data_IF_135969704296
#
_entry.id   IF_135969704296
#
_cell.length_a   1.000
_cell.length_b   1.000
_cell.length_c   1.000
_cell.angle_alpha   90.00
_cell.angle_beta   90.00
_cell.angle_gamma   90.00
#
_symmetry.space_group_name_H-M   'P 1'
#
loop_
_entity.id
_entity.type
_entity.pdbx_description
1 polymer ?
#
# COMPACT_ATOMS: atom_id res chain seq x y z
N UNK A 1 -10.80 10.86 -39.85
CA UNK A 1 -10.27 10.70 -41.34
C UNK A 1 -10.83 8.68 -41.14
N UNK A 2 -11.98 8.57 -42.43
CA UNK A 2 -12.31 7.10 -42.57
C UNK A 2 -11.17 6.82 -43.05
N UNK A 3 -10.78 5.36 -43.13
CA UNK A 3 -9.87 4.65 -43.78
C UNK A 3 -10.35 4.55 -45.22
N UNK A 4 -9.93 5.46 -45.83
CA UNK A 4 -10.37 4.71 -47.56
C UNK A 4 -9.14 3.42 -47.93
N UNK A 5 -9.93 2.60 -48.40
CA UNK A 5 -9.50 1.33 -48.53
C UNK A 5 -8.13 1.85 -49.82
N UNK A 6 -6.60 1.38 -49.09
CA UNK A 6 -5.68 0.94 -49.37
C UNK A 6 -5.87 0.66 -50.83
N UNK A 7 -6.86 1.08 -52.05
CA UNK A 7 -7.35 0.22 -53.51
C UNK A 7 -6.59 1.37 -54.74
N UNK A 8 -5.56 1.15 -54.31
CA UNK A 8 -4.72 1.82 -55.44
C UNK A 8 -5.00 0.88 -56.83
N UNK A 9 -6.04 1.66 -57.98
CA UNK A 9 -6.39 0.77 -58.69
C UNK A 9 -5.10 1.07 -59.85
N UNK A 10 -4.17 -0.24 -60.55
CA UNK A 10 -3.54 -0.10 -61.55
C UNK A 10 -3.49 0.37 -62.60
N UNK A 11 -4.86 0.97 -62.90
CA UNK A 11 -5.35 1.67 -64.30
C UNK A 11 -5.37 3.15 -64.08
N UNK A 12 -5.25 3.72 -63.18
CA UNK A 12 -5.20 5.30 -62.86
C UNK A 12 -4.07 5.77 -63.25
N UNK A 13 -4.35 7.16 -63.99
CA UNK A 13 -3.69 8.31 -64.36
C UNK A 13 -2.53 8.69 -63.02
N UNK A 14 -1.73 9.16 -63.74
CA UNK A 14 -0.18 9.22 -62.35
C UNK A 14 -0.91 10.54 -61.71
N UNK A 15 -1.82 11.55 -61.66
CA UNK A 15 -2.00 12.53 -60.77
C UNK A 15 -3.09 11.74 -59.57
N UNK A 16 -3.78 10.94 -60.28
CA UNK A 16 -4.93 10.28 -59.18
C UNK A 16 -3.96 9.35 -58.21
N UNK A 17 -3.11 9.00 -59.32
CA UNK A 17 -2.24 7.62 -58.34
C UNK A 17 -1.57 8.22 -57.08
N UNK A 18 -1.34 9.35 -57.90
CA UNK A 18 0.15 10.48 -56.43
C UNK A 18 -1.10 10.60 -55.33
N UNK A 19 -2.30 11.06 -55.75
CA UNK A 19 -3.30 11.59 -54.55
C UNK A 19 -4.18 10.46 -53.61
N UNK A 20 -3.83 8.99 -54.13
CA UNK A 20 -4.70 8.15 -53.63
C UNK A 20 -3.36 7.68 -52.46
N UNK A 21 -2.20 7.44 -53.25
CA UNK A 21 -0.75 7.35 -52.22
C UNK A 21 -0.58 8.44 -51.59
N UNK A 22 -0.77 9.32 -51.53
CA UNK A 22 -0.78 10.62 -50.17
C UNK A 22 -1.65 10.10 -49.43
N UNK A 23 -3.01 10.22 -49.91
CA UNK A 23 -4.13 9.71 -48.57
C UNK A 23 -3.71 8.50 -48.24
N UNK A 24 -3.52 7.06 -48.82
CA UNK A 24 -2.99 5.76 -47.80
C UNK A 24 -2.05 6.00 -47.05
N UNK A 25 -0.89 7.00 -47.38
CA UNK A 25 0.28 7.19 -46.66
C UNK A 25 -0.15 8.12 -45.43
N UNK A 26 -1.13 9.05 -45.18
CA UNK A 26 -1.85 9.68 -44.34
C UNK A 26 -2.50 9.01 -43.67
N UNK A 27 -3.35 7.75 -43.47
CA UNK A 27 -4.20 7.06 -43.53
C UNK A 27 -3.19 6.18 -42.34
N UNK A 28 -1.87 6.33 -43.57
CA UNK A 28 -1.09 4.68 -42.04
C UNK A 28 -0.49 5.98 -41.12
N UNK A 29 -0.18 7.30 -41.74
CA UNK A 29 0.32 8.16 -40.77
C UNK A 29 -0.27 8.02 -39.21
N UNK A 30 -1.68 8.29 -39.60
CA UNK A 30 -2.85 9.29 -38.71
C UNK A 30 -2.86 7.41 -37.50
N UNK A 31 -2.60 7.02 -37.57
CA UNK A 31 -2.26 5.49 -36.40
C UNK A 31 -3.93 5.23 -36.25
N UNK A 32 -4.86 5.53 -37.10
CA UNK A 32 -6.49 5.42 -37.19
C UNK A 32 -6.69 5.83 -35.98
N UNK A 33 -6.53 7.62 -35.76
CA UNK A 33 -7.17 8.67 -35.22
C UNK A 33 -8.28 9.29 -35.18
N UNK A 34 -8.78 9.34 -34.53
CA UNK A 34 -10.36 10.28 -34.78
C UNK A 34 -11.51 10.25 -34.21
N UNK A 35 -12.68 11.41 -34.26
CA UNK A 35 -13.45 11.03 -33.18
C UNK A 35 -14.78 10.28 -33.16
N UNK A 36 -14.60 9.47 -34.51
CA UNK A 36 -15.75 8.88 -35.03
C UNK A 36 -14.85 7.52 -35.26
N UNK A 37 -15.45 6.51 -34.42
CA UNK A 37 -14.99 4.82 -34.90
C UNK A 37 -15.11 4.56 -36.62
N UNK A 38 -13.71 4.07 -36.50
CA UNK A 38 -13.68 3.20 -37.94
C UNK A 38 -14.80 2.23 -38.38
N UNK A 39 -15.44 1.91 -39.28
CA UNK A 39 -16.36 1.06 -39.83
C UNK A 39 -15.94 -0.34 -40.95
N UNK A 40 -15.13 0.15 -41.64
CA UNK A 40 -14.49 -0.56 -42.63
C UNK A 40 -13.40 -0.99 -42.06
N UNK A 41 -12.92 -2.47 -42.61
CA UNK A 41 -11.93 -3.04 -42.68
C UNK A 41 -10.89 -3.06 -40.92
N UNK A 42 -12.26 -3.71 -40.69
CA UNK A 42 -12.01 -3.72 -39.24
C UNK A 42 -11.99 -5.36 -38.58
N UNK A 43 -10.52 -5.49 -38.15
CA UNK A 43 -10.04 -7.36 -38.07
C UNK A 43 -9.78 -6.80 -36.60
N UNK A 44 -9.61 -8.09 -35.68
CA UNK A 44 -10.06 -8.19 -34.59
C UNK A 44 -8.60 -8.00 -34.43
N UNK A 45 -7.64 -7.06 -33.20
CA UNK A 45 -6.94 -6.53 -32.53
C UNK A 45 -6.61 -5.31 -33.46
N UNK A 46 -7.38 -4.87 -34.21
CA UNK A 46 -6.97 -3.39 -34.93
C UNK A 46 -7.09 -1.94 -33.76
N UNK A 47 -6.56 -1.14 -33.95
CA UNK A 47 -6.14 -0.20 -32.74
C UNK A 47 -7.03 1.02 -33.32
N UNK A 48 -7.34 1.76 -32.47
CA UNK A 48 -8.22 3.08 -32.48
C UNK A 48 -7.77 4.47 -31.22
N UNK A 49 -7.43 5.37 -31.56
CA UNK A 49 -7.21 6.43 -31.04
C UNK A 49 -8.30 7.42 -31.11
N UNK A 50 -9.45 6.99 -29.98
CA UNK A 50 -10.58 7.99 -30.03
C UNK A 50 -10.73 9.62 -29.41
N UNK A 51 -10.35 10.45 -30.31
CA UNK A 51 -10.24 12.20 -29.66
C UNK A 51 -11.52 12.64 -30.20
N UNK A 52 -12.75 11.77 -29.85
CA UNK A 52 -14.06 12.56 -29.76
C UNK A 52 -14.05 13.52 -28.61
N UNK A 53 -13.21 12.51 -26.92
CA UNK A 53 -13.39 13.56 -26.20
C UNK A 53 -12.17 14.74 -26.01
N UNK A 54 -12.33 15.16 -24.59
CA UNK A 54 -11.22 16.05 -24.15
C UNK A 54 -10.20 15.33 -24.09
N UNK A 55 -10.45 14.09 -23.07
CA UNK A 55 -9.14 12.91 -22.90
C UNK A 55 -9.16 11.64 -24.37
N UNK A 56 -8.23 11.75 -24.73
CA UNK A 56 -7.82 10.64 -26.48
C UNK A 56 -8.46 9.15 -25.43
N UNK A 57 -9.00 8.07 -26.13
CA UNK A 57 -8.66 6.78 -25.44
C UNK A 57 -8.21 6.06 -26.44
N UNK A 58 -7.23 5.56 -26.11
CA UNK A 58 -6.88 3.84 -27.10
C UNK A 58 -7.89 2.82 -26.80
N UNK A 59 -8.12 2.36 -27.99
CA UNK A 59 -9.38 1.50 -27.87
C UNK A 59 -8.46 0.47 -28.87
N UNK A 60 -9.20 -1.04 -28.86
CA UNK A 60 -8.54 -2.28 -29.39
C UNK A 60 -10.23 -2.95 -29.90
N UNK A 61 -9.77 -3.56 -31.04
CA UNK A 61 -11.08 -4.13 -31.42
C UNK A 61 -10.95 -5.47 -31.11
N UNK A 62 -12.74 -5.78 -30.51
CA UNK A 62 -12.26 -7.31 -30.29
C UNK A 62 -13.76 -7.48 -30.07
N UNK A 63 -14.48 -8.14 -30.88
CA UNK A 63 -15.81 -8.23 -31.16
C UNK A 63 -16.51 -6.63 -30.51
N UNK A 64 -16.60 -5.41 -30.90
CA UNK A 64 -16.55 -4.35 -31.24
C UNK A 64 -14.82 -3.46 -30.56
N UNK A 65 -15.45 -1.93 -30.39
CA UNK A 65 -14.21 -1.13 -29.35
C UNK A 65 -14.51 -1.89 -28.70
N UNK A 66 -13.25 -1.94 -27.63
CA UNK A 66 -13.08 -2.11 -26.29
C UNK A 66 -11.77 -1.12 -25.43
N UNK A 67 -12.20 0.08 -25.06
CA UNK A 67 -11.56 1.37 -24.18
C UNK A 67 -10.28 0.25 -23.43
N UNK A 68 -8.88 0.04 -24.07
CA UNK A 68 -7.27 -0.03 -23.12
C UNK A 68 -7.17 0.51 -22.29
N UNK A 69 -6.78 2.04 -22.25
CA UNK A 69 -6.89 3.42 -21.62
C UNK A 69 -7.05 4.75 -22.00
N UNK A 70 -7.48 5.36 -20.79
CA UNK A 70 -7.52 6.79 -21.42
C UNK A 70 -6.14 8.01 -21.58
N UNK A 71 -6.10 8.39 -22.36
CA UNK A 71 -4.09 9.27 -22.11
C UNK A 71 -5.32 10.67 -21.64
N UNK A 72 -3.98 11.66 -20.47
CA UNK A 72 -5.07 12.71 -20.38
C UNK A 72 -4.13 13.76 -21.17
N UNK A 73 -4.73 14.52 -21.95
CA UNK A 73 -4.46 15.66 -23.06
C UNK A 73 -3.53 16.70 -22.48
N UNK A 74 -3.33 16.74 -21.15
CA UNK A 74 -2.64 18.15 -20.26
C UNK A 74 -1.75 17.60 -19.56
N UNK A 75 -1.65 15.94 -19.85
CA UNK A 75 -0.53 15.75 -18.85
C UNK A 75 -0.31 14.01 -19.47
N UNK A 76 0.86 13.40 -19.39
CA UNK A 76 1.37 12.26 -20.23
C UNK A 76 1.02 10.60 -19.58
N UNK A 77 -0.51 11.17 -18.53
CA UNK A 77 -1.00 10.23 -17.74
C UNK A 77 -1.74 9.47 -18.64
N UNK A 78 -1.50 8.47 -17.62
CA UNK A 78 -2.61 7.10 -18.41
C UNK A 78 -3.70 6.51 -16.96
N UNK A 79 -5.09 7.07 -17.44
CA UNK A 79 -6.13 6.11 -16.30
C UNK A 79 -6.64 5.00 -16.60
N UNK A 80 -6.39 4.38 -15.44
CA UNK A 80 -7.18 2.95 -15.90
C UNK A 80 -7.60 2.61 -14.65
N UNK A 81 -8.31 1.71 -14.85
CA UNK A 81 -9.84 2.04 -13.20
C UNK A 81 -9.44 0.21 -12.64
N UNK A 82 -8.70 -0.54 -13.53
CA UNK A 82 -8.35 -1.59 -13.06
C UNK A 82 -6.80 -1.89 -13.72
N UNK A 83 -6.33 -2.58 -12.47
CA UNK A 83 -4.89 -2.80 -12.74
C UNK A 83 -4.45 -3.84 -13.02
N UNK A 84 -4.81 -5.41 -13.67
CA UNK A 84 -4.63 -6.79 -13.82
C UNK A 84 -3.15 -7.27 -14.56
N UNK A 85 -2.20 -7.70 -13.63
CA UNK A 85 -1.21 -8.32 -14.17
C UNK A 85 -0.18 -9.10 -13.66
N UNK A 86 0.52 -9.48 -14.10
CA UNK A 86 1.78 -10.54 -13.28
C UNK A 86 2.02 -10.05 -12.20
N UNK A 87 2.85 -8.63 -12.50
CA UNK A 87 3.67 -8.07 -11.89
C UNK A 87 3.16 -6.03 -12.11
N UNK A 88 3.07 -5.67 -11.07
CA UNK A 88 2.74 -4.31 -11.29
C UNK A 88 4.30 -3.83 -10.70
N UNK A 89 4.75 -2.97 -11.32
CA UNK A 89 5.92 -2.09 -11.15
C UNK A 89 5.76 -0.16 -11.86
N UNK A 90 5.96 0.16 -10.32
CA UNK A 90 5.97 1.87 -10.88
C UNK A 90 6.98 2.81 -9.78
N UNK A 91 7.77 3.36 -10.35
CA UNK A 91 8.65 4.51 -9.80
C UNK A 91 8.13 5.13 -9.00
N UNK A 92 7.15 5.86 -8.70
CA UNK A 92 6.51 6.39 -8.46
C UNK A 92 5.35 5.76 -7.60
N UNK A 93 3.67 6.44 -8.39
CA UNK A 93 3.01 5.97 -7.46
C UNK A 93 2.00 5.14 -8.44
N UNK A 94 1.80 3.92 -7.68
CA UNK A 94 0.11 3.02 -8.64
C UNK A 94 -1.14 3.39 -8.18
N UNK A 95 -1.91 4.02 -8.64
CA UNK A 95 -3.20 4.96 -8.41
C UNK A 95 -4.60 4.02 -9.27
N UNK A 96 -5.44 3.86 -8.88
CA UNK A 96 -6.10 2.90 -9.82
C UNK A 96 -7.54 2.94 -8.36
N UNK A 97 -8.66 2.16 -9.32
CA UNK A 97 -9.69 1.50 -8.05
C UNK A 97 -9.60 0.38 -7.81
N UNK A 98 -8.91 -0.68 -8.52
CA UNK A 98 -8.07 -2.00 -7.65
C UNK A 98 -6.99 -2.04 -8.55
N UNK A 99 -5.88 -2.50 -8.28
CA UNK A 99 -4.77 -3.08 -8.14
C UNK A 99 -4.48 -4.31 -7.97
N UNK A 100 -4.70 -5.44 -9.17
CA UNK A 100 -4.64 -6.75 -8.92
C UNK A 100 -3.39 -7.43 -9.90
N UNK A 101 -2.74 -8.11 -8.80
CA UNK A 101 -1.56 -8.68 -9.63
C UNK A 101 -0.80 -10.15 -9.17
N UNK A 102 -0.85 -10.68 -9.59
CA UNK A 102 -0.78 -12.66 -9.83
C UNK A 102 0.28 -12.62 -9.34
N UNK A 103 1.56 -12.07 -9.07
CA UNK A 103 3.07 -12.27 -8.30
C UNK A 103 3.48 -10.41 -7.57
N UNK A 104 3.58 -9.81 -7.57
CA UNK A 104 4.41 -8.46 -7.04
C UNK A 104 3.41 -6.89 -7.42
N UNK A 105 3.48 -6.19 -6.28
CA UNK A 105 3.06 -4.91 -6.55
C UNK A 105 4.22 -4.52 -6.19
N UNK A 106 4.84 -3.32 -7.03
CA UNK A 106 6.01 -2.75 -6.36
C UNK A 106 6.05 -1.31 -6.79
N UNK A 107 5.76 -0.26 -5.71
CA UNK A 107 6.08 1.21 -5.86
C UNK A 107 6.62 2.09 -4.98
N UNK A 108 6.68 3.18 -5.18
CA UNK A 108 7.18 4.12 -3.89
C UNK A 108 6.03 4.14 -3.02
N UNK A 109 4.42 4.55 -4.07
CA UNK A 109 3.14 4.29 -3.43
C UNK A 109 2.07 3.92 -3.97
N UNK A 110 1.28 2.98 -3.15
CA UNK A 110 0.40 2.08 -3.59
C UNK A 110 -1.66 2.80 -2.97
N UNK A 111 -1.80 3.11 -4.02
CA UNK A 111 -3.53 3.65 -3.57
C UNK A 111 -4.26 3.37 -4.51
N UNK A 112 -5.26 2.73 -3.89
CA UNK A 112 -6.23 1.77 -4.10
C UNK A 112 -7.49 2.76 -3.61
N UNK A 113 -8.79 3.20 -4.45
CA UNK A 113 -9.92 3.22 -3.87
C UNK A 113 -10.33 1.97 -3.17
N UNK A 114 -10.65 0.81 -4.01
CA UNK A 114 -10.78 -0.12 -3.43
C UNK A 114 -9.98 -1.30 -3.06
N UNK A 115 -9.63 -2.13 -3.51
CA UNK A 115 -8.88 -3.34 -3.78
C UNK A 115 -6.94 -3.37 -3.73
N UNK A 116 -5.89 -3.98 -2.83
CA UNK A 116 -5.29 -3.76 -3.83
C UNK A 116 -4.77 -5.53 -3.06
N UNK A 117 -4.61 -6.63 -4.43
CA UNK A 117 -4.15 -7.88 -4.46
C UNK A 117 -3.48 -8.29 -5.07
N UNK A 118 -2.53 -8.88 -4.44
CA UNK A 118 -1.06 -9.39 -5.27
C UNK A 118 -1.30 -11.40 -4.63
N UNK A 119 -0.46 -12.00 -5.15
CA UNK A 119 -0.42 -13.44 -4.47
C UNK A 119 0.77 -13.36 -4.18
N UNK A 120 2.23 -12.84 -4.35
CA UNK A 120 3.01 -12.45 -3.59
C UNK A 120 3.40 -11.56 -3.26
N UNK A 121 4.09 -10.50 -3.05
CA UNK A 121 4.03 -8.94 -2.31
C UNK A 121 3.99 -8.22 -2.76
N UNK A 122 3.04 -7.38 -1.59
CA UNK A 122 3.14 -5.42 -1.84
C UNK A 122 4.60 -4.74 -1.15
N UNK A 123 4.97 -4.28 -2.14
CA UNK A 123 6.07 -3.80 -1.63
C UNK A 123 6.30 -2.22 -1.90
N UNK A 124 5.80 -1.52 -0.76
CA UNK A 124 6.15 -0.17 -0.91
C UNK A 124 5.67 1.26 0.38
N UNK A 125 6.79 2.42 0.21
CA UNK A 125 6.64 3.03 1.21
C UNK A 125 5.46 3.24 2.09
N UNK A 126 4.41 3.43 1.08
CA UNK A 126 3.24 3.26 2.00
C UNK A 126 1.84 2.81 1.25
N UNK A 127 1.16 1.63 1.61
CA UNK A 127 0.26 1.44 0.79
C UNK A 127 -1.57 2.08 1.69
N UNK A 128 -2.45 2.54 0.84
CA UNK A 128 -3.75 3.34 0.87
C UNK A 128 -4.66 2.32 0.22
N UNK A 129 -5.66 1.88 0.77
CA UNK A 129 -6.62 1.23 0.25
C UNK A 129 -8.43 1.55 1.29
N UNK A 130 -9.28 2.01 0.66
CA UNK A 130 -10.27 1.71 1.31
C UNK A 130 -11.10 0.29 1.71
N UNK A 131 -11.07 -0.31 0.60
CA UNK A 131 -11.30 -1.99 1.04
C UNK A 131 -9.93 -2.44 1.57
N UNK A 132 -9.67 -3.82 0.61
CA UNK A 132 -8.87 -5.10 1.28
C UNK A 132 -7.33 -4.57 0.46
N UNK A 133 -6.84 -5.24 1.31
CA UNK A 133 -5.27 -5.34 0.88
C UNK A 133 -4.92 -6.68 1.62
N UNK A 134 -4.48 -7.67 -0.12
CA UNK A 134 -4.56 -8.96 0.35
C UNK A 134 -3.61 -9.27 -0.91
N UNK A 135 -2.22 -9.80 0.38
CA UNK A 135 -0.85 -10.40 -0.52
C UNK A 135 -0.16 -11.55 0.36
N UNK A 136 0.43 -12.16 -0.31
CA UNK A 136 1.60 -13.18 0.82
C UNK A 136 2.17 -12.25 1.58
N UNK A 137 2.73 -11.26 1.26
CA UNK A 137 3.80 -10.84 2.19
C UNK A 137 3.16 -9.27 1.53
N UNK A 138 2.87 -8.80 2.68
CA UNK A 138 3.07 -7.02 2.31
C UNK A 138 4.41 -6.75 3.04
N UNK A 139 5.68 -5.69 2.36
CA UNK A 139 6.61 -4.82 2.40
C UNK A 139 6.19 -3.39 2.32
N UNK A 140 6.74 -3.09 3.31
CA UNK A 140 6.67 -1.45 3.69
C UNK A 140 8.04 -0.85 4.39
N UNK A 141 8.48 -0.02 3.24
CA UNK A 141 9.48 0.90 3.71
C UNK A 141 9.33 2.18 4.94
N UNK A 142 7.85 2.31 5.24
CA UNK A 142 7.51 3.03 6.12
C UNK A 142 6.63 2.91 7.00
N UNK A 143 5.17 3.25 7.15
CA UNK A 143 4.31 2.78 7.96
C UNK A 143 3.21 1.95 6.96
N UNK A 144 2.44 0.82 7.98
CA UNK A 144 1.23 0.53 7.59
C UNK A 144 0.44 0.88 8.97
N UNK A 145 -0.70 1.98 8.01
CA UNK A 145 -1.34 2.41 9.30
C UNK A 145 -2.78 1.27 8.90
N UNK A 146 -3.34 1.03 10.38
CA UNK A 146 -4.56 0.69 10.10
C UNK A 146 -5.48 1.39 11.47
N UNK A 147 -6.79 1.57 10.82
CA UNK A 147 -8.07 3.04 12.05
C UNK A 147 -8.27 1.97 12.58
N UNK A 148 -8.03 0.55 12.69
CA UNK A 148 -9.32 -0.79 13.83
C UNK A 148 -7.97 -1.53 14.00
N UNK A 149 -8.41 -2.81 13.82
CA UNK A 149 -7.71 -3.50 14.46
C UNK A 149 -6.72 -4.29 13.57
N UNK A 150 -5.28 -4.83 14.02
CA UNK A 150 -4.50 -5.87 13.24
C UNK A 150 -4.05 -7.09 14.04
N UNK A 151 -4.79 -8.44 13.29
CA UNK A 151 -4.57 -9.41 13.51
C UNK A 151 -3.62 -10.33 13.03
N UNK A 152 -3.00 -10.40 13.90
CA UNK A 152 -1.86 -11.46 13.05
C UNK A 152 -1.27 -12.99 13.91
N UNK A 153 -1.07 -13.93 13.65
CA UNK A 153 -0.70 -14.94 14.40
C UNK A 153 0.47 -14.81 15.37
N UNK A 154 1.51 -13.85 14.42
CA UNK A 154 2.82 -13.64 15.55
C UNK A 154 2.68 -11.73 14.92
N UNK A 155 3.47 -11.48 15.89
CA UNK A 155 4.34 -9.94 15.71
C UNK A 155 5.48 -9.85 15.95
N UNK A 156 6.48 -10.26 15.39
CA UNK A 156 7.56 -9.96 15.78
C UNK A 156 8.19 -8.73 15.78
N UNK A 157 9.13 -8.33 16.71
CA UNK A 157 9.32 -6.64 16.42
C UNK A 157 11.27 -6.70 16.39
N UNK A 158 11.37 -6.43 15.53
CA UNK A 158 13.65 -6.40 15.57
C UNK A 158 13.91 -5.86 16.82
N UNK A 159 15.27 -6.56 17.59
CA UNK A 159 15.32 -6.84 18.67
C UNK A 159 16.91 -6.87 18.79
N UNK A 160 17.57 -6.97 17.45
CA UNK A 160 19.23 -7.30 17.41
C UNK A 160 19.70 -6.11 18.07
N UNK A 161 21.37 -6.76 18.76
CA UNK A 161 21.94 -5.59 19.41
C UNK A 161 23.07 -4.91 18.45
N UNK A 162 22.95 -5.29 17.19
CA UNK A 162 23.72 -4.47 16.27
C UNK A 162 22.96 -3.20 15.92
N UNK A 163 21.93 -3.23 16.13
CA UNK A 163 21.08 -1.93 16.11
C UNK A 163 20.95 -0.88 16.92
N UNK A 164 21.22 -1.50 18.64
CA UNK A 164 21.16 -0.72 19.59
C UNK A 164 22.53 -0.18 20.32
N UNK A 165 22.29 0.77 20.85
CA UNK A 165 23.72 1.77 21.07
C UNK A 165 23.26 2.26 23.01
N UNK A 166 24.06 2.60 23.28
CA UNK A 166 24.72 2.87 25.16
C UNK A 166 23.39 2.01 25.65
N UNK A 167 23.39 0.49 25.42
CA UNK A 167 22.60 -0.53 25.77
C UNK A 167 23.01 -0.16 27.78
N UNK A 168 21.82 -0.21 28.73
CA UNK A 168 21.57 -0.40 30.33
C UNK A 168 20.54 -0.87 30.67
N UNK A 169 21.11 -1.67 31.54
CA UNK A 169 19.76 -2.48 32.27
C UNK A 169 19.11 -1.30 32.90
N UNK A 170 17.38 -1.56 33.27
CA UNK A 170 16.80 -0.51 33.40
C UNK A 170 16.66 0.01 35.06
N UNK A 171 16.77 0.59 35.74
CA UNK A 171 16.50 1.18 37.20
C UNK A 171 15.55 1.40 37.77
N UNK A 172 15.20 1.28 38.56
CA UNK A 172 14.06 1.74 39.77
C UNK A 172 12.91 0.68 38.81
N UNK A 173 12.91 -0.20 38.56
CA UNK A 173 11.35 -0.80 37.53
C UNK A 173 10.58 -0.86 38.52
N UNK A 174 11.01 -1.28 39.82
CA UNK A 174 9.87 -1.87 40.61
C UNK A 174 8.86 -0.81 41.16
N UNK A 175 9.50 0.26 41.29
CA UNK A 175 8.75 2.07 41.81
C UNK A 175 8.13 2.25 41.02
N UNK A 176 8.79 2.10 39.13
CA UNK A 176 7.85 2.62 38.12
C UNK A 176 6.79 1.35 37.74
N UNK A 177 6.16 0.39 37.85
CA UNK A 177 5.66 -0.79 37.60
C UNK A 177 4.77 -0.41 38.90
N UNK A 178 4.83 -0.51 39.89
CA UNK A 178 3.90 0.12 41.58
C UNK A 178 2.87 1.54 40.86
N UNK A 179 3.81 2.16 40.14
CA UNK A 179 2.90 3.76 40.08
C UNK A 179 1.93 3.26 38.48
N UNK A 180 2.28 2.50 37.91
CA UNK A 180 0.82 2.08 36.89
C UNK A 180 -0.08 1.36 37.25
N UNK A 181 -1.18 1.31 36.47
CA UNK A 181 -2.20 0.78 37.12
C UNK A 181 -3.09 -0.05 35.90
N UNK A 182 -3.17 -1.22 35.68
CA UNK A 182 -4.10 -1.97 34.84
C UNK A 182 -5.70 -1.60 34.95
N UNK A 183 -6.24 -1.26 33.88
CA UNK A 183 -7.46 -0.77 33.96
C UNK A 183 -8.41 -1.64 32.92
N UNK A 184 -9.74 -1.62 33.51
CA UNK A 184 -10.99 -2.13 32.70
C UNK A 184 -11.83 -1.05 31.83
N UNK A 185 -11.70 -0.68 30.45
CA UNK A 185 -11.97 0.35 29.96
C UNK A 185 -13.74 -0.17 28.72
N UNK A 186 -14.07 1.31 28.19
CA UNK A 186 -15.04 0.27 27.21
C UNK A 186 -14.11 1.40 25.99
N UNK A 187 -14.22 0.59 24.25
CA UNK A 187 -13.85 1.58 23.49
C UNK A 187 -14.75 0.27 22.53
N UNK A 188 -15.29 1.03 21.64
CA UNK A 188 -16.26 0.79 20.35
C UNK A 188 -17.21 0.15 21.18
N UNK A 189 -17.91 0.15 21.96
CA UNK A 189 -18.58 -0.78 22.86
C UNK A 189 -18.50 -1.95 23.06
N UNK A 190 -17.31 -2.51 23.33
CA UNK A 190 -16.58 -3.82 23.82
C UNK A 190 -15.89 -3.26 25.00
N UNK A 191 -15.85 -4.17 25.99
CA UNK A 191 -14.85 -3.92 27.66
C UNK A 191 -13.65 -4.70 27.01
N UNK A 192 -12.92 -3.65 27.28
CA UNK A 192 -11.02 -4.03 27.39
C UNK A 192 -10.29 -3.86 28.66
N UNK A 193 -9.22 -4.45 28.32
CA UNK A 193 -8.21 -4.14 29.67
C UNK A 193 -6.53 -3.05 28.80
N UNK A 194 -6.00 -2.59 29.97
CA UNK A 194 -4.79 -2.31 29.81
C UNK A 194 -4.34 -0.88 30.02
N UNK A 195 -3.74 -0.18 29.94
CA UNK A 195 -3.42 0.87 30.85
C UNK A 195 -3.87 2.20 29.92
N UNK A 196 -3.76 3.55 31.00
CA UNK A 196 -3.84 4.47 30.46
C UNK A 196 -2.86 4.96 29.88
N UNK A 197 -2.47 5.45 28.46
CA UNK A 197 -1.56 6.31 27.99
C UNK A 197 -0.58 7.41 28.53
N UNK A 198 -1.77 8.63 29.29
CA UNK A 198 -1.25 9.35 29.49
C UNK A 198 -0.73 9.27 31.50
N UNK A 199 -1.06 8.59 31.51
CA UNK A 199 -0.19 7.61 33.04
C UNK A 199 0.96 6.85 32.81
N UNK A 200 1.12 6.43 31.41
CA UNK A 200 2.38 5.65 31.03
C UNK A 200 3.50 6.75 31.29
N UNK A 201 2.81 7.86 30.24
CA UNK A 201 3.83 8.83 30.30
C UNK A 201 4.54 9.55 30.79
N UNK A 202 3.53 9.51 32.12
CA UNK A 202 4.08 10.26 33.17
C UNK A 202 5.57 9.34 34.17
N UNK A 203 5.24 7.95 33.83
CA UNK A 203 6.50 6.95 34.64
C UNK A 203 6.88 6.44 33.47
N UNK A 204 7.12 5.79 32.54
CA UNK A 204 7.79 5.45 31.25
C UNK A 204 7.67 6.00 30.30
N UNK A 205 7.61 7.24 29.95
CA UNK A 205 7.62 8.31 28.62
C UNK A 205 7.67 7.61 27.50
N UNK A 206 9.54 6.64 27.45
CA UNK A 206 9.72 6.00 26.06
C UNK A 206 8.79 4.98 25.63
N UNK A 207 7.46 4.30 26.33
CA UNK A 207 6.91 3.29 25.32
C UNK A 207 5.83 4.11 25.04
N UNK A 208 5.66 5.22 25.16
CA UNK A 208 4.38 6.35 24.29
C UNK A 208 4.51 7.06 23.14
N UNK A 209 3.97 7.31 22.58
CA UNK A 209 4.10 7.71 21.18
C UNK A 209 2.74 8.46 20.99
N UNK A 210 2.80 9.70 20.39
CA UNK A 210 1.48 10.54 20.51
C UNK A 210 1.71 10.45 18.59
N UNK A 211 0.11 10.28 18.13
CA UNK A 211 -0.08 9.84 16.85
C UNK A 211 -0.25 11.17 16.00
N UNK A 212 -0.23 11.25 14.94
CA UNK A 212 -0.38 12.54 13.78
C UNK A 212 -2.12 13.00 14.45
N UNK A 213 -3.08 12.11 14.65
CA UNK A 213 -3.97 12.88 15.39
C UNK A 213 -4.23 12.97 16.39
N UNK A 214 -2.97 13.39 17.09
CA UNK A 214 -2.86 13.85 18.76
C UNK A 214 -3.46 12.84 19.89
N UNK A 215 -3.78 11.82 19.38
CA UNK A 215 -3.99 10.49 20.52
C UNK A 215 -2.71 10.01 20.44
N UNK A 216 -2.41 9.41 22.14
CA UNK A 216 -0.93 8.66 22.67
C UNK A 216 -1.32 7.20 22.67
N UNK A 217 -0.08 6.61 22.28
CA UNK A 217 -0.69 4.93 22.29
C UNK A 217 0.53 4.29 22.78
N UNK A 218 0.56 3.45 23.50
CA UNK A 218 1.48 2.45 24.40
C UNK A 218 2.09 1.53 23.40
N UNK A 219 3.04 1.42 23.26
CA UNK A 219 4.00 -0.02 22.82
C UNK A 219 3.91 -1.11 23.99
N UNK A 220 3.04 -1.84 24.38
CA UNK A 220 3.06 -2.57 25.24
C UNK A 220 4.38 -3.87 25.46
N UNK A 221 4.96 -3.55 24.17
CA UNK A 221 5.24 -5.27 23.95
C UNK A 221 7.10 -4.62 24.11
N UNK A 222 7.35 -3.10 24.85
CA UNK A 222 7.89 -2.43 25.17
C UNK A 222 8.45 -2.63 26.69
N UNK A 223 7.03 -2.85 27.74
CA UNK A 223 7.17 -2.41 29.02
C UNK A 223 7.54 -3.99 29.77
N UNK A 224 8.06 -4.87 28.97
CA UNK A 224 8.19 -6.13 29.52
C UNK A 224 9.52 -5.72 29.92
N UNK A 225 11.04 -5.05 29.41
CA UNK A 225 12.01 -4.63 29.79
C UNK A 225 11.59 -3.90 31.73
N UNK A 226 10.34 -3.20 31.56
CA UNK A 226 10.13 -2.94 32.99
C UNK A 226 9.97 -4.00 33.91
N UNK A 227 8.92 -5.03 33.58
CA UNK A 227 8.25 -5.86 34.16
C UNK A 227 9.25 -6.99 34.64
N UNK A 228 10.46 -6.98 33.36
CA UNK A 228 11.72 -8.09 33.88
C UNK A 228 12.34 -7.64 34.82
N UNK A 229 13.00 -6.48 34.86
CA UNK A 229 13.89 -6.13 36.28
C UNK A 229 12.96 -5.63 37.45
N UNK A 230 11.39 -5.28 37.53
CA UNK A 230 10.38 -5.52 37.86
C UNK A 230 10.41 -6.77 39.38
N UNK A 231 10.07 -7.93 38.60
CA UNK A 231 10.50 -9.06 38.72
C UNK A 231 11.66 -9.51 39.74
N UNK A 232 12.94 -8.92 39.20
CA UNK A 232 14.19 -9.41 39.45
C UNK A 232 14.25 -8.59 40.73
N UNK A 233 13.71 -7.31 40.88
CA UNK A 233 14.47 -6.47 42.34
C UNK A 233 13.18 -7.48 43.11
N UNK A 234 11.84 -7.90 42.56
CA UNK A 234 11.27 -8.10 43.94
C UNK A 234 11.65 -9.90 44.11
N UNK A 235 11.95 -10.63 43.56
CA UNK A 235 12.68 -11.86 43.86
C UNK A 235 13.64 -11.87 44.41
N UNK A 236 14.62 -10.73 44.84
CA UNK A 236 15.84 -10.32 45.77
C UNK A 236 15.19 -10.03 47.01
N UNK A 237 14.16 -9.05 47.19
CA UNK A 237 13.29 -8.97 48.33
C UNK A 237 12.97 -10.07 49.00
N UNK A 238 12.66 -10.87 48.52
CA UNK A 238 12.51 -12.29 48.77
C UNK A 238 13.05 -12.98 49.41
N UNK A 239 13.90 -13.13 48.81
CA UNK A 239 15.62 -14.07 49.36
C UNK A 239 15.51 -13.46 50.40
N UNK A 240 16.12 -12.36 50.43
CA UNK A 240 16.65 -11.65 51.36
C UNK A 240 15.66 -11.75 53.17
N UNK A 241 14.26 -11.60 52.92
CA UNK A 241 13.19 -11.72 53.50
C UNK A 241 12.68 -13.05 54.02
N UNK A 242 13.34 -14.16 53.36
CA UNK A 242 13.42 -15.71 53.63
C UNK A 242 15.28 -16.20 54.62
N UNK A 243 16.24 -15.08 54.27
CA UNK A 243 17.06 -15.22 54.88
C UNK A 243 17.08 -15.03 56.49
N UNK A 244 16.51 -13.62 56.21
CA UNK A 244 16.07 -12.74 57.58
C UNK A 244 14.64 -13.46 58.80
N UNK A 245 14.24 -14.38 57.76
CA UNK A 245 13.24 -15.19 58.62
C UNK A 245 14.17 -16.62 59.16
N UNK A 246 15.31 -16.95 58.43
CA UNK A 246 15.78 -18.42 58.41
C UNK A 246 16.84 -17.84 59.74
N UNK A 247 17.44 -16.80 59.50
CA UNK A 247 18.30 -16.65 60.87
C UNK A 247 18.36 -16.33 62.47
N UNK A 248 16.12 -15.72 61.82
CA UNK A 248 15.77 -15.35 63.11
C UNK A 248 14.69 -16.97 63.66
N UNK A 249 14.65 -17.39 63.15
CA UNK A 249 14.51 -18.90 64.10
C UNK A 249 15.56 -19.98 64.33
N UNK A 250 16.89 -19.19 64.75
CA UNK A 250 17.49 -19.30 65.45
C UNK A 250 18.11 -18.95 66.99
#
# INVERSE_FOLDING_TARGET
MSTSSLNISASQTGTAYTSDLNAALLAINSCHSGNTAPITEIVSGKFWLDTSGTNPVLKIYRNGWKSLFTLNATSVDMSINVVAAANVTATSTVSAANVTATSTVSAANVTASNNVTATGTVAAASVTATGTVSAANVTASNNITATNTVTAANVNTTSDIRLKTKVKTLENSLEKVLQLRGVSYTMNNETKIGVIAQEVQGVVPEVVTEGSDGYLSVAYGNLVGELIEAIKTQQSQIEELKERLTQNDL
#
